data_IF_851036766432
#
_entry.id   IF_851036766432
#
_cell.length_a   1.000
_cell.length_b   1.000
_cell.length_c   1.000
_cell.angle_alpha   90.00
_cell.angle_beta   90.00
_cell.angle_gamma   90.00
#
_symmetry.space_group_name_H-M   'P 1'
#
loop_
_entity.id
_entity.type
_entity.pdbx_description
1 polymer ?
#
# COMPACT_ATOMS: atom_id res chain seq x y z
N UNK A 1 7.32 -16.34 13.36
CA UNK A 1 5.69 -17.11 12.88
C UNK A 1 5.22 -16.36 12.05
N UNK A 2 4.80 -16.72 10.64
CA UNK A 2 4.04 -15.83 10.11
C UNK A 2 2.72 -15.36 9.83
N UNK A 3 1.80 -16.87 10.03
CA UNK A 3 0.58 -16.37 10.82
C UNK A 3 -0.17 -17.26 11.68
N UNK A 4 -0.19 -16.11 12.64
CA UNK A 4 -0.91 -16.78 13.98
C UNK A 4 -2.35 -17.37 14.20
N UNK A 5 -3.20 -16.95 13.13
CA UNK A 5 -4.68 -17.16 13.29
C UNK A 5 -4.82 -18.51 13.81
N UNK A 6 -5.54 -18.83 14.43
CA UNK A 6 -6.19 -20.08 15.11
C UNK A 6 -4.80 -20.33 16.50
N UNK A 7 -3.86 -19.68 16.44
CA UNK A 7 -2.82 -20.49 17.66
C UNK A 7 -3.60 -19.65 19.04
N UNK A 8 -3.24 -20.39 20.43
CA UNK A 8 -3.68 -19.99 21.88
C UNK A 8 -1.73 -19.65 22.31
N UNK A 9 -2.05 -18.31 22.97
CA UNK A 9 -0.91 -17.26 23.38
C UNK A 9 -1.13 -16.49 24.24
N UNK A 10 -0.14 -16.17 24.90
CA UNK A 10 -0.36 -15.06 26.06
C UNK A 10 -0.37 -13.52 25.50
N UNK A 11 0.80 -13.67 24.58
CA UNK A 11 1.26 -12.35 24.15
C UNK A 11 1.71 -13.09 22.60
N UNK A 12 1.30 -11.58 21.83
CA UNK A 12 1.58 -11.61 19.97
C UNK A 12 2.02 -10.07 20.56
N UNK A 13 3.66 -10.28 19.29
CA UNK A 13 4.42 -9.22 18.89
C UNK A 13 4.36 -9.28 17.46
N UNK A 14 4.25 -8.31 16.47
CA UNK A 14 4.32 -8.01 15.49
C UNK A 14 5.21 -7.02 15.13
N UNK A 15 6.28 -7.17 14.34
CA UNK A 15 6.78 -6.18 13.35
C UNK A 15 5.84 -5.81 12.28
N UNK A 16 5.96 -4.48 11.94
CA UNK A 16 5.09 -3.74 10.55
C UNK A 16 5.89 -2.71 10.65
N UNK A 17 5.77 -2.53 8.55
CA UNK A 17 6.25 -1.36 8.27
C UNK A 17 5.09 -0.42 8.05
N UNK A 18 5.20 0.91 8.39
CA UNK A 18 4.52 1.99 8.84
C UNK A 18 4.77 3.18 7.54
N UNK A 19 3.97 3.44 6.76
CA UNK A 19 3.87 4.09 5.97
C UNK A 19 3.06 5.34 5.57
N UNK A 20 3.62 6.44 5.75
CA UNK A 20 2.86 7.92 6.16
C UNK A 20 2.92 9.02 4.81
N UNK A 21 1.86 10.03 4.86
CA UNK A 21 1.57 10.06 3.93
C UNK A 21 1.35 11.77 4.38
N UNK A 22 1.30 12.91 3.91
CA UNK A 22 0.90 14.40 4.03
C UNK A 22 -0.38 14.61 4.36
N UNK A 23 -0.99 14.74 5.58
CA UNK A 23 -2.60 14.73 5.44
C UNK A 23 -3.62 15.77 4.24
N UNK A 24 -3.01 16.79 4.27
CA UNK A 24 -3.47 17.39 2.84
C UNK A 24 -3.91 16.70 1.95
N UNK A 25 -2.47 16.42 1.71
CA UNK A 25 -2.44 15.68 0.16
C UNK A 25 -3.33 14.60 0.61
N UNK A 26 -3.52 13.76 0.97
CA UNK A 26 -4.68 12.87 1.27
C UNK A 26 -6.16 13.65 1.27
N UNK A 27 -6.70 14.29 2.21
CA UNK A 27 -7.36 14.93 2.35
C UNK A 27 -7.86 15.80 0.94
N UNK A 28 -7.33 16.55 0.04
CA UNK A 28 -7.24 17.31 -1.03
C UNK A 28 -7.93 15.60 -1.99
N UNK A 29 -7.03 14.73 -1.97
CA UNK A 29 -7.80 13.56 -3.02
C UNK A 29 -8.82 12.89 -3.13
N UNK A 30 -9.42 12.85 -1.55
CA UNK A 30 -10.71 12.21 -0.99
C UNK A 30 -11.57 13.10 -1.69
N UNK A 31 -11.77 14.51 -1.14
CA UNK A 31 -12.29 15.37 -1.64
C UNK A 31 -12.62 15.63 -3.17
N UNK A 32 -11.57 15.45 -4.03
CA UNK A 32 -11.63 15.45 -5.49
C UNK A 32 -13.19 14.54 -5.76
N UNK A 33 -12.87 13.44 -5.35
CA UNK A 33 -13.18 12.28 -5.26
C UNK A 33 -15.01 12.44 -5.06
N UNK A 34 -15.06 12.45 -4.35
CA UNK A 34 -16.07 13.20 -3.33
C UNK A 34 -17.21 13.83 -3.97
N UNK A 35 -16.75 15.06 -4.66
CA UNK A 35 -16.89 16.20 -5.62
C UNK A 35 -17.77 15.95 -6.58
N UNK A 36 -17.50 14.49 -7.01
CA UNK A 36 -18.20 13.88 -8.19
C UNK A 36 -19.40 12.84 -7.58
N UNK A 37 -19.52 12.67 -6.43
CA UNK A 37 -20.36 12.11 -5.94
C UNK A 37 -20.02 10.88 -5.79
N UNK A 38 -18.68 10.02 -5.57
CA UNK A 38 -18.48 9.08 -5.30
C UNK A 38 -17.42 9.00 -3.85
N UNK A 39 -17.54 8.22 -2.95
CA UNK A 39 -17.23 7.75 -1.39
C UNK A 39 -15.71 6.58 -1.36
N UNK A 40 -15.44 7.70 -0.80
CA UNK A 40 -13.56 6.56 -0.75
C UNK A 40 -13.19 5.92 0.37
N UNK A 41 -13.18 4.24 -0.39
CA UNK A 41 -13.70 3.17 1.21
C UNK A 41 -12.27 3.61 1.76
N UNK A 42 -11.23 2.97 0.93
CA UNK A 42 -9.62 3.15 1.58
C UNK A 42 -8.69 4.03 0.42
N UNK A 43 -7.64 4.08 0.95
CA UNK A 43 -6.54 4.79 0.09
C UNK A 43 -5.57 3.54 0.04
N UNK A 44 -4.69 3.30 -0.78
CA UNK A 44 -3.97 1.82 -1.13
C UNK A 44 -2.42 2.90 -1.46
N UNK A 45 -1.52 2.44 -0.82
CA UNK A 45 0.24 3.00 -1.37
C UNK A 45 0.14 2.35 -3.10
N UNK A 46 0.59 3.65 -3.96
CA UNK A 46 0.37 3.24 -5.24
C UNK A 46 1.79 2.78 -4.92
N UNK A 47 2.98 2.89 -5.27
CA UNK A 47 4.31 1.54 -5.55
C UNK A 47 3.80 0.31 -5.05
N UNK A 48 3.15 0.17 -3.78
CA UNK A 48 2.70 -1.18 -3.35
C UNK A 48 1.45 -1.82 -4.43
N UNK A 49 0.87 -1.12 -4.53
CA UNK A 49 -0.50 -1.47 -5.68
C UNK A 49 0.18 -1.79 -7.17
N UNK A 50 0.98 -1.39 -7.33
CA UNK A 50 2.05 -1.66 -8.30
C UNK A 50 2.58 -2.58 -8.63
N UNK A 51 3.14 -2.90 -7.57
CA UNK A 51 4.49 -4.00 -7.25
C UNK A 51 3.29 -5.30 -7.13
N UNK A 52 2.02 -5.33 -6.69
CA UNK A 52 1.00 -6.28 -6.82
C UNK A 52 0.56 -6.44 -7.69
N UNK A 53 0.34 -5.72 -8.83
CA UNK A 53 -0.16 -6.14 -10.44
C UNK A 53 0.43 -6.54 -11.19
N UNK A 54 2.11 -6.43 -11.63
CA UNK A 54 2.71 -6.81 -12.04
C UNK A 54 3.74 -7.86 -11.78
N UNK A 55 4.69 -8.09 -10.05
CA UNK A 55 5.56 -8.35 -9.83
C UNK A 55 4.98 -10.10 -9.51
N UNK A 56 5.61 -10.98 -9.68
CA UNK A 56 5.26 -12.34 -9.36
C UNK A 56 6.24 -12.16 -7.91
N UNK A 57 5.09 -13.57 -7.35
CA UNK A 57 5.88 -13.70 -5.48
C UNK A 57 7.60 -14.02 -6.27
N UNK A 58 7.80 -14.77 -6.83
CA UNK A 58 9.66 -15.43 -7.10
C UNK A 58 10.32 -13.94 -7.60
N UNK A 59 9.55 -12.71 -8.03
CA UNK A 59 10.02 -11.70 -8.60
C UNK A 59 10.89 -11.25 -7.10
N UNK A 60 9.40 -11.13 -5.99
CA UNK A 60 9.61 -10.32 -4.92
C UNK A 60 10.50 -10.85 -4.07
N UNK A 61 10.67 -12.13 -4.02
CA UNK A 61 11.51 -13.08 -3.15
C UNK A 61 13.13 -12.43 -3.13
N UNK A 62 13.41 -12.89 -4.95
CA UNK A 62 14.93 -12.72 -5.52
C UNK A 62 15.27 -11.25 -5.06
N UNK A 63 14.56 -9.99 -5.40
CA UNK A 63 15.17 -8.73 -5.20
C UNK A 63 14.81 -8.21 -6.43
N UNK A 64 14.24 -7.03 -6.68
CA UNK A 64 14.10 -6.50 -8.21
C UNK A 64 13.39 -5.32 -7.95
N UNK A 65 13.52 -3.88 -8.91
CA UNK A 65 13.27 -2.64 -8.71
C UNK A 65 12.33 -2.43 -9.53
N UNK A 66 11.09 -2.44 -9.28
CA UNK A 66 9.87 -1.90 -10.35
C UNK A 66 10.66 -0.08 -10.40
N UNK A 67 10.23 0.44 -11.57
CA UNK A 67 10.08 1.59 -11.96
C UNK A 67 8.74 2.02 -12.29
N UNK A 68 8.35 3.10 -11.80
CA UNK A 68 7.04 3.37 -12.47
C UNK A 68 7.18 5.10 -13.55
N UNK A 69 6.99 5.09 -14.28
CA UNK A 69 7.05 5.84 -15.48
C UNK A 69 5.78 6.26 -15.24
N UNK A 70 5.33 7.85 -14.54
CA UNK A 70 4.22 8.40 -14.76
C UNK A 70 4.35 9.74 -15.75
N UNK A 71 3.19 10.53 -15.31
CA UNK A 71 3.23 12.02 -16.41
C UNK A 71 3.72 13.04 -16.04
N UNK A 72 4.56 12.43 -14.68
CA UNK A 72 5.61 13.98 -14.03
C UNK A 72 6.13 13.10 -12.95
N UNK A 73 6.08 12.04 -12.33
CA UNK A 73 7.05 11.11 -11.41
C UNK A 73 7.44 10.14 -12.31
N UNK A 74 8.47 9.59 -10.83
CA UNK A 74 8.97 8.80 -11.42
C UNK A 74 9.05 7.34 -10.02
N UNK A 75 8.54 6.54 -9.85
CA UNK A 75 8.56 6.18 -8.62
C UNK A 75 8.97 4.89 -8.30
#
# INVERSE_FOLDING_TARGET
>A
MKNPVGMHGFRLDVETHIITAGVTSVQNLVRCIRGIGIDVDDLVLEPLASSEAVLTEDEKQVGVVLADIGGGTTD
#
